data_IF_031577793933
#
_entry.id   IF_031577793933
#
_cell.length_a   1.000
_cell.length_b   1.000
_cell.length_c   1.000
_cell.angle_alpha   90.00
_cell.angle_beta   90.00
_cell.angle_gamma   90.00
#
_symmetry.space_group_name_H-M   'P 1'
#
loop_
_entity.id
_entity.type
_entity.pdbx_description
1 polymer ?
#
# COMPACT_ATOMS: atom_id res chain seq x y z
N UNK A 1 -17.56 6.94 10.17
CA UNK A 1 -16.43 7.57 11.92
C UNK A 1 -15.85 8.88 11.82
N UNK A 2 -15.19 8.62 13.23
CA UNK A 2 -14.87 10.07 13.33
C UNK A 2 -13.04 10.32 13.26
N UNK A 3 -12.88 11.43 12.98
CA UNK A 3 -11.33 11.70 12.48
C UNK A 3 -10.59 10.97 13.21
N UNK A 4 -10.52 11.04 15.22
CA UNK A 4 -9.78 10.90 16.11
C UNK A 4 -9.90 9.32 16.10
N UNK A 5 -11.03 8.60 15.58
CA UNK A 5 -10.66 7.58 15.53
C UNK A 5 -9.84 6.49 14.30
N UNK A 6 -10.36 7.53 13.69
CA UNK A 6 -10.01 6.93 12.16
C UNK A 6 -7.96 7.31 12.44
N UNK A 7 -7.52 8.02 13.00
CA UNK A 7 -6.28 8.94 13.12
C UNK A 7 -5.87 7.54 14.50
N UNK A 8 -6.59 7.16 15.17
CA UNK A 8 -6.08 5.82 15.99
C UNK A 8 -5.89 4.33 15.62
N UNK A 9 -6.88 4.25 14.49
CA UNK A 9 -6.37 3.17 14.14
C UNK A 9 -5.39 2.99 13.06
N UNK A 10 -5.55 3.98 12.23
CA UNK A 10 -4.00 4.30 11.04
C UNK A 10 -2.55 4.26 12.04
N UNK A 11 -2.59 4.73 13.04
CA UNK A 11 -1.52 5.17 13.72
C UNK A 11 -1.24 2.96 14.43
N UNK A 12 -2.04 2.49 15.29
CA UNK A 12 -2.32 1.49 15.86
C UNK A 12 -1.86 0.80 14.79
N UNK A 13 -2.12 0.39 13.82
CA UNK A 13 -1.89 -0.28 12.57
C UNK A 13 -0.60 -0.11 11.64
N UNK A 14 -0.04 1.26 11.66
CA UNK A 14 1.48 1.43 11.48
C UNK A 14 1.95 0.96 12.57
N UNK A 15 2.30 1.18 13.69
CA UNK A 15 2.89 1.08 14.89
C UNK A 15 2.87 -0.54 15.39
N UNK A 16 1.94 -1.74 15.00
CA UNK A 16 2.19 -2.87 15.17
C UNK A 16 2.80 -3.54 14.04
N UNK A 17 2.40 -3.16 12.74
CA UNK A 17 2.40 -4.58 11.74
C UNK A 17 4.04 -3.43 10.68
N UNK A 18 4.09 -1.94 10.73
CA UNK A 18 5.18 -1.70 9.95
C UNK A 18 6.55 -2.26 10.50
N UNK A 19 6.64 -2.20 11.59
CA UNK A 19 7.79 -2.54 11.84
C UNK A 19 8.39 -4.15 11.56
N UNK A 20 7.65 -5.11 11.04
CA UNK A 20 8.02 -6.01 10.60
C UNK A 20 8.76 -6.53 9.34
N UNK A 21 8.30 -5.29 8.42
CA UNK A 21 8.69 -5.17 7.19
C UNK A 21 9.25 -3.93 6.70
N UNK A 22 9.66 -3.04 6.90
CA UNK A 22 9.97 -2.01 7.09
C UNK A 22 11.18 -1.35 8.55
N UNK A 23 12.03 -0.87 7.92
CA UNK A 23 13.18 -0.17 8.36
C UNK A 23 12.81 1.11 9.28
N UNK A 24 12.13 2.13 8.15
CA UNK A 24 11.42 3.48 9.05
C UNK A 24 9.93 3.64 8.36
N UNK A 25 9.13 4.31 8.76
CA UNK A 25 7.97 5.18 8.32
C UNK A 25 7.45 5.89 9.01
N UNK A 26 6.63 7.14 8.25
CA UNK A 26 5.99 7.75 9.17
C UNK A 26 4.47 7.93 8.75
N UNK A 27 3.55 8.36 9.34
CA UNK A 27 2.32 8.17 8.71
C UNK A 27 1.67 9.46 8.49
N UNK A 28 1.15 10.21 7.65
CA UNK A 28 0.48 11.19 6.79
C UNK A 28 -1.07 11.27 6.87
N UNK A 29 -1.99 12.23 7.67
CA UNK A 29 -3.25 11.72 7.57
C UNK A 29 -3.93 13.35 7.15
N UNK A 30 -4.74 12.83 5.77
CA UNK A 30 -5.12 13.96 4.92
C UNK A 30 -6.74 14.02 5.50
N UNK A 31 -6.97 15.20 5.92
CA UNK A 31 -8.73 15.46 6.80
C UNK A 31 -8.70 16.19 6.13
N UNK A 32 -8.53 16.85 4.91
CA UNK A 32 -9.09 17.91 3.89
C UNK A 32 -10.77 17.40 3.38
N UNK A 33 -11.07 16.31 3.28
CA UNK A 33 -12.33 16.22 2.77
C UNK A 33 -13.26 15.29 4.62
N UNK A 34 -13.70 16.01 4.66
CA UNK A 34 -14.34 15.44 5.80
C UNK A 34 -15.67 14.21 5.44
N UNK A 35 -16.08 14.37 4.12
CA UNK A 35 -16.53 13.00 3.64
C UNK A 35 -15.71 11.86 3.57
N UNK A 36 -14.39 12.18 3.11
CA UNK A 36 -13.37 11.16 2.75
C UNK A 36 -12.04 11.20 3.54
N UNK A 37 -11.99 10.70 4.42
CA UNK A 37 -11.21 10.29 5.44
C UNK A 37 -10.37 9.52 4.44
N UNK A 38 -8.95 9.66 4.17
CA UNK A 38 -7.87 9.01 4.02
C UNK A 38 -6.17 9.35 4.28
N UNK A 39 -5.44 8.79 4.68
CA UNK A 39 -3.90 8.29 5.48
C UNK A 39 -3.02 8.16 4.28
N UNK A 40 -2.12 8.18 4.35
CA UNK A 40 -0.66 7.36 3.38
C UNK A 40 0.25 7.19 4.76
N UNK A 41 0.31 5.83 4.84
CA UNK A 41 1.75 5.49 5.42
C UNK A 41 2.85 5.88 4.47
N UNK A 42 4.33 6.04 4.66
CA UNK A 42 5.24 6.24 3.94
C UNK A 42 6.49 5.48 4.46
N UNK A 43 7.23 4.39 3.85
CA UNK A 43 7.71 3.11 4.73
C UNK A 43 9.23 2.92 3.72
N UNK A 44 10.39 2.88 4.78
CA UNK A 44 11.23 1.94 3.81
C UNK A 44 11.64 1.38 4.03
N UNK A 45 11.85 -0.40 3.32
CA UNK A 45 12.14 -1.30 3.97
C UNK A 45 13.86 -1.76 4.27
N UNK A 46 14.32 -2.74 4.00
CA UNK A 46 15.82 -3.16 4.79
C UNK A 46 16.51 -2.68 3.70
N UNK A 47 15.54 -3.17 2.30
CA UNK A 47 16.86 -2.85 0.84
C UNK A 47 16.37 -1.74 0.57
N UNK A 48 16.16 -0.54 0.86
CA UNK A 48 15.81 1.05 0.65
C UNK A 48 14.93 1.25 -0.31
N UNK A 49 14.43 0.67 -0.33
CA UNK A 49 13.07 0.78 -1.45
C UNK A 49 11.75 1.27 -0.50
N UNK A 50 11.09 2.53 -1.38
CA UNK A 50 10.27 3.51 -0.90
C UNK A 50 8.78 2.87 -0.81
N UNK A 51 8.11 2.67 0.10
CA UNK A 51 6.44 2.60 0.12
C UNK A 51 5.89 3.10 0.27
N UNK A 52 4.81 3.22 -0.41
CA UNK A 52 3.23 4.10 -0.32
C UNK A 52 2.06 3.38 0.28
N UNK A 53 1.64 2.86 1.38
CA UNK A 53 0.65 2.31 1.77
C UNK A 53 -0.35 3.57 1.70
N UNK A 54 -1.34 3.08 0.79
CA UNK A 54 -2.66 3.65 1.18
C UNK A 54 -3.78 3.28 1.92
N UNK A 55 -4.57 4.33 2.36
CA UNK A 55 -5.42 4.13 3.50
C UNK A 55 -6.23 5.00 3.34
N UNK A 56 -7.61 4.47 3.23
CA UNK A 56 -9.15 5.10 3.51
C UNK A 56 -10.26 4.38 4.26
N UNK A 57 -10.88 5.13 4.43
CA UNK A 57 -12.62 4.27 4.48
C UNK A 57 -13.41 3.82 3.57
N UNK A 58 -13.66 2.39 3.75
CA UNK A 58 -14.96 2.08 1.63
C UNK A 58 -15.82 2.61 2.74
N UNK A 59 -16.40 1.98 1.43
CA UNK A 59 -18.12 1.85 1.39
C UNK A 59 -18.79 1.29 2.35
N UNK A 60 -18.57 0.27 3.56
CA UNK A 60 -18.88 -0.26 4.82
C UNK A 60 -18.47 0.44 5.73
N UNK A 61 -18.14 1.76 5.79
CA UNK A 61 -17.31 2.63 6.91
C UNK A 61 -16.30 2.09 7.87
N UNK A 62 -15.50 0.84 6.94
CA UNK A 62 -14.41 -0.11 7.53
C UNK A 62 -13.08 0.50 6.91
N UNK A 63 -11.82 0.92 8.20
CA UNK A 63 -10.73 1.49 7.25
C UNK A 63 -10.20 -0.04 6.63
N UNK A 64 -9.44 0.65 5.15
CA UNK A 64 -8.62 -0.27 4.79
C UNK A 64 -7.66 -0.13 3.90
N UNK A 65 -6.90 -0.93 2.95
CA UNK A 65 -6.08 -0.57 1.98
C UNK A 65 -6.20 -0.78 0.07
N UNK A 66 -7.10 0.39 -0.17
CA UNK A 66 -7.19 0.07 -1.55
C UNK A 66 -5.96 -0.35 -2.65
N UNK A 67 -6.68 -1.18 -3.35
CA UNK A 67 -5.74 -1.85 -4.69
C UNK A 67 -5.91 -0.99 -5.37
N UNK A 68 -5.19 -1.15 -6.73
CA UNK A 68 -5.19 -0.79 -7.69
C UNK A 68 -6.30 -1.78 -8.90
N UNK A 69 -6.49 -2.62 -8.88
CA UNK A 69 -7.79 -3.37 -9.35
C UNK A 69 -8.94 -3.34 -8.42
N UNK A 70 -9.19 -1.94 -7.96
CA UNK A 70 -10.77 -1.75 -7.60
C UNK A 70 -11.26 -2.75 -6.26
N UNK A 71 -10.51 -3.11 -5.80
CA UNK A 71 -10.84 -4.19 -4.43
C UNK A 71 -10.00 -3.17 -2.91
N UNK A 72 -10.34 -3.82 -1.74
CA UNK A 72 -9.81 -3.29 -0.80
C UNK A 72 -9.11 -4.89 -0.14
N UNK A 73 -7.82 -4.36 0.71
CA UNK A 73 -7.36 -5.30 1.83
C UNK A 73 -7.72 -4.92 3.47
N UNK A 74 -8.10 -5.90 3.92
CA UNK A 74 -8.37 -5.37 5.67
C UNK A 74 -7.18 -4.45 6.12
N UNK A 75 -7.19 -3.81 6.90
CA UNK A 75 -6.16 -2.95 7.84
C UNK A 75 -6.30 -3.56 9.56
N UNK A 76 -5.07 -4.79 8.79
CA UNK A 76 -4.53 -5.83 9.62
C UNK A 76 -3.09 -6.50 9.36
N UNK A 77 -2.26 -7.10 9.83
CA UNK A 77 -1.54 -8.17 9.27
C UNK A 77 -1.25 -8.68 8.06
N UNK A 78 -2.64 -9.44 7.80
CA UNK A 78 -2.53 -10.00 7.08
C UNK A 78 -3.35 -9.66 5.57
N UNK A 79 -3.97 -8.21 5.75
CA UNK A 79 -3.92 -7.33 4.45
C UNK A 79 -2.88 -6.34 4.09
N UNK A 80 -2.10 -6.46 5.46
CA UNK A 80 -0.98 -5.48 4.93
C UNK A 80 0.20 -6.59 4.68
N UNK A 81 0.28 -8.04 4.32
CA UNK A 81 1.15 -8.54 3.87
C UNK A 81 0.62 -8.45 2.32
N UNK A 82 -0.54 -8.94 2.15
CA UNK A 82 -1.26 -9.21 0.74
C UNK A 82 -1.10 -8.16 -0.09
N UNK A 83 -1.11 -6.28 0.56
CA UNK A 83 -0.75 -5.35 -0.21
C UNK A 83 0.80 -5.69 -0.38
N UNK A 84 1.56 -6.05 0.59
CA UNK A 84 2.95 -5.88 -0.09
C UNK A 84 3.20 -6.67 -0.98
N UNK A 85 2.65 -7.97 -1.37
CA UNK A 85 3.27 -9.13 -1.90
C UNK A 85 2.79 -8.60 -3.67
N UNK A 86 0.98 -8.35 -3.40
CA UNK A 86 0.46 -7.30 -4.51
C UNK A 86 1.40 -6.52 -5.38
N UNK A 87 1.58 -5.58 -4.31
CA UNK A 87 2.53 -4.23 -4.71
C UNK A 87 4.01 -4.59 -5.53
N UNK A 88 5.11 -5.54 -4.78
CA UNK A 88 5.96 -6.46 -5.00
C UNK A 88 6.03 -7.30 -6.76
N UNK A 89 4.65 -8.06 -6.33
CA UNK A 89 4.67 -8.81 -8.04
C UNK A 89 4.28 -7.68 -8.94
N UNK A 90 3.64 -6.56 -9.12
CA UNK A 90 2.90 -5.68 -9.36
C UNK A 90 4.14 -4.86 -10.40
N UNK A 91 5.01 -4.35 -9.46
CA UNK A 91 6.11 -3.76 -9.79
C UNK A 91 6.89 -4.71 -10.57
N UNK A 92 7.14 -6.27 -9.80
CA UNK A 92 8.29 -7.08 -10.60
C UNK A 92 7.67 -7.13 -12.61
N UNK A 93 6.25 -7.24 -12.84
CA UNK A 93 5.45 -7.48 -13.78
C UNK A 93 5.83 -6.12 -15.00
N UNK A 94 5.75 -4.95 -14.43
CA UNK A 94 6.29 -3.78 -14.95
C UNK A 94 7.29 -3.41 -15.73
N UNK A 95 8.84 -4.25 -14.94
CA UNK A 95 10.15 -4.53 -15.36
C UNK A 95 10.19 -5.22 -16.19
N UNK A 96 9.20 -6.66 -16.55
CA UNK A 96 9.46 -7.21 -17.64
C UNK A 96 8.43 -7.21 -18.67
N UNK A 97 7.74 -6.06 -19.29
CA UNK A 97 7.38 -5.55 -19.94
C UNK A 97 8.22 -5.16 -20.70
N UNK A 98 9.46 -4.86 -20.94
CA UNK A 98 10.18 -3.89 -21.32
C UNK A 98 11.36 -4.78 -21.91
N UNK A 99 11.65 -6.16 -21.53
CA UNK A 99 12.56 -6.97 -22.30
C UNK A 99 11.75 -7.88 -22.89
N UNK A 100 10.86 -7.98 -23.99
CA UNK A 100 10.74 -9.13 -25.00
C UNK A 100 11.53 -8.59 -26.27
N UNK A 101 13.27 -8.11 -26.40
CA UNK A 101 13.24 -8.24 -27.49
C UNK A 101 12.41 -9.10 -28.42
N UNK A 102 11.46 -8.38 -29.86
CA UNK A 102 11.69 -8.77 -30.88
C UNK A 102 12.05 -10.10 -31.00
N UNK A 103 11.44 -11.69 -30.89
CA UNK A 103 11.87 -12.77 -31.45
C UNK A 103 12.13 -12.53 -33.26
N UNK A 104 12.59 -11.55 -33.81
CA UNK A 104 11.97 -11.49 -35.56
C UNK A 104 13.47 -11.03 -36.22
N UNK A 105 14.51 -10.93 -34.71
CA UNK A 105 15.96 -10.40 -35.51
C UNK A 105 17.41 -11.83 -35.12
N UNK A 106 16.76 -12.94 -35.50
CA UNK A 106 17.29 -14.14 -35.39
C UNK A 106 17.14 -15.11 -36.00
N UNK A 107 17.21 -15.29 -37.60
CA UNK A 107 17.52 -16.32 -38.39
C UNK A 107 18.03 -15.68 -39.73
N UNK A 108 18.55 -15.78 -40.52
CA UNK A 108 19.52 -15.87 -41.72
C UNK A 108 18.39 -15.62 -43.32
#
# INVERSE_FOLDING_TARGET
MKDSEFISKVNEFADLYCPEYMREYSVNVDLTDPDNLTARIRAEDYFGHQWVIPIWVDDNDEVSIPTTAGGSFTLNGEGFYCYLWHEAVFRGSMRTTSVFPNKNEAYC
#
